data_IF_379507230801
#
_entry.id   IF_379507230801
#
_cell.length_a   1.000
_cell.length_b   1.000
_cell.length_c   1.000
_cell.angle_alpha   90.00
_cell.angle_beta   90.00
_cell.angle_gamma   90.00
#
_symmetry.space_group_name_H-M   'P 1'
#
loop_
_entity.id
_entity.type
_entity.pdbx_description
1 polymer ?
#
# COMPACT_ATOMS: atom_id res chain seq x y z
N UNK A 1 33.36 -3.71 5.27
CA UNK A 1 33.37 -5.21 4.92
C UNK A 1 32.35 -5.26 3.57
N UNK A 2 32.76 -6.50 2.72
CA UNK A 2 31.95 -6.16 1.62
C UNK A 2 30.19 -6.74 1.77
N UNK A 3 29.69 -6.23 1.21
CA UNK A 3 28.19 -6.87 1.24
C UNK A 3 28.16 -8.42 0.95
N UNK A 4 27.47 -9.30 1.93
CA UNK A 4 27.25 -10.37 1.58
C UNK A 4 26.49 -10.36 -0.29
N UNK A 5 27.29 -10.67 -0.57
CA UNK A 5 26.84 -11.07 -2.17
C UNK A 5 25.45 -12.09 -2.15
N UNK A 6 23.96 -11.73 -2.71
CA UNK A 6 22.97 -12.39 -2.85
C UNK A 6 23.16 -13.74 -3.74
N UNK A 7 23.91 -14.57 -3.29
CA UNK A 7 24.20 -15.76 -4.09
C UNK A 7 23.08 -16.16 -5.47
N UNK A 8 21.66 -15.93 -4.66
CA UNK A 8 20.56 -16.46 -5.64
C UNK A 8 19.85 -15.63 -6.26
N UNK A 9 20.13 -14.15 -5.67
CA UNK A 9 19.74 -12.68 -6.41
C UNK A 9 20.60 -13.05 -7.94
N UNK A 10 21.88 -12.73 -7.51
CA UNK A 10 23.16 -13.16 -8.58
C UNK A 10 22.92 -14.18 -9.72
N UNK A 11 22.74 -15.57 -9.39
CA UNK A 11 22.05 -16.82 -9.69
C UNK A 11 20.97 -16.92 -10.59
N UNK A 12 19.49 -16.17 -10.57
CA UNK A 12 18.73 -15.72 -10.79
C UNK A 12 18.88 -14.75 -11.61
N UNK A 13 19.38 -13.23 -11.83
CA UNK A 13 19.88 -12.80 -12.66
C UNK A 13 20.38 -12.87 -13.71
N UNK A 14 21.81 -13.67 -13.37
CA UNK A 14 22.57 -14.62 -14.70
C UNK A 14 21.66 -15.40 -15.14
N UNK A 15 20.91 -16.12 -14.72
CA UNK A 15 20.00 -17.33 -15.30
C UNK A 15 18.98 -16.53 -16.48
N UNK A 16 18.53 -15.76 -16.41
CA UNK A 16 17.34 -14.86 -16.85
C UNK A 16 18.20 -14.27 -18.46
N UNK A 17 19.55 -13.48 -17.68
CA UNK A 17 19.98 -12.86 -19.04
C UNK A 17 20.29 -14.11 -19.78
N UNK A 18 20.99 -15.17 -19.55
CA UNK A 18 21.55 -16.24 -20.75
C UNK A 18 20.27 -17.14 -20.77
N UNK A 19 19.74 -17.06 -20.44
CA UNK A 19 18.57 -18.00 -21.39
C UNK A 19 18.27 -17.29 -22.70
N UNK A 20 18.83 -15.92 -23.17
CA UNK A 20 18.69 -15.89 -24.35
C UNK A 20 17.41 -15.20 -24.55
N UNK A 21 16.31 -14.77 -23.55
CA UNK A 21 14.89 -14.44 -23.67
C UNK A 21 14.79 -13.67 -22.41
N UNK A 22 15.30 -12.53 -21.44
CA UNK A 22 15.65 -11.94 -20.81
C UNK A 22 14.09 -11.25 -20.60
N UNK A 23 13.35 -10.81 -21.72
CA UNK A 23 12.72 -9.79 -21.52
C UNK A 23 11.15 -11.03 -20.97
N UNK A 24 11.04 -11.95 -20.88
CA UNK A 24 10.10 -12.45 -20.28
C UNK A 24 9.50 -11.75 -18.91
N UNK A 25 9.97 -10.99 -18.01
CA UNK A 25 9.58 -10.19 -17.01
C UNK A 25 8.97 -8.92 -17.33
N UNK A 26 9.08 -8.18 -18.76
CA UNK A 26 8.56 -7.32 -19.44
C UNK A 26 6.96 -7.33 -19.18
N UNK A 27 6.16 -6.23 -19.26
CA UNK A 27 4.82 -6.27 -19.77
C UNK A 27 4.01 -6.59 -18.01
N UNK A 28 4.57 -6.61 -17.21
CA UNK A 28 3.30 -6.67 -15.94
C UNK A 28 2.49 -5.96 -16.34
N UNK A 29 1.05 -6.39 -15.71
CA UNK A 29 -0.23 -4.97 -15.47
C UNK A 29 0.07 -4.74 -14.46
N UNK A 30 -0.02 -3.44 -14.69
CA UNK A 30 -0.09 -2.61 -13.19
C UNK A 30 -1.40 -1.86 -13.01
N UNK A 31 -2.06 -1.19 -11.97
CA UNK A 31 -3.05 -0.80 -11.79
C UNK A 31 -2.76 0.49 -10.71
N UNK A 32 -3.68 1.33 -10.48
CA UNK A 32 -3.66 2.43 -9.55
C UNK A 32 -4.99 2.68 -8.65
N UNK A 33 -4.75 2.86 -7.07
CA UNK A 33 -5.93 2.88 -6.40
C UNK A 33 -5.46 4.35 -6.06
N UNK A 34 -6.53 5.30 -6.35
CA UNK A 34 -6.01 6.49 -5.40
C UNK A 34 -7.10 7.29 -4.43
N UNK A 35 -6.84 7.62 -3.40
CA UNK A 35 -7.43 8.38 -2.41
C UNK A 35 -7.55 9.68 -2.30
N UNK A 36 -8.55 10.45 -2.37
CA UNK A 36 -8.07 11.98 -1.81
C UNK A 36 -9.45 12.56 -1.39
N UNK A 37 -9.39 13.56 -0.43
CA UNK A 37 -10.39 13.79 0.37
C UNK A 37 -10.61 15.19 0.04
N UNK A 38 -11.80 14.88 -0.51
CA UNK A 38 -12.98 16.31 -0.72
C UNK A 38 -12.68 17.37 0.42
N UNK A 39 -12.68 18.14 -0.01
CA UNK A 39 -12.61 19.72 0.95
C UNK A 39 -13.07 20.99 0.19
N UNK A 40 -13.72 21.99 1.01
CA UNK A 40 -14.10 23.31 0.73
C UNK A 40 -12.43 23.99 0.40
N UNK A 41 -12.94 25.20 -0.15
CA UNK A 41 -11.98 26.38 -0.68
C UNK A 41 -10.88 26.49 0.87
N UNK A 42 -11.69 26.99 1.73
CA UNK A 42 -10.89 27.05 2.83
C UNK A 42 -10.58 25.95 3.50
N UNK A 43 -10.29 24.52 2.86
CA UNK A 43 -9.67 23.69 3.50
C UNK A 43 -10.75 22.68 4.52
N UNK A 44 -11.61 22.76 4.61
CA UNK A 44 -12.68 22.17 5.49
C UNK A 44 -12.69 21.10 4.64
N UNK A 45 -13.20 19.30 5.54
CA UNK A 45 -13.78 18.32 5.01
C UNK A 45 -15.30 18.85 4.36
N UNK A 46 -15.15 18.28 3.29
CA UNK A 46 -16.66 18.48 2.40
C UNK A 46 -17.72 17.33 3.07
N UNK A 47 -18.95 18.19 3.53
CA UNK A 47 -19.81 17.81 4.21
C UNK A 47 -21.14 17.26 2.91
N UNK A 48 -20.97 17.74 1.67
CA UNK A 48 -21.80 17.49 0.42
C UNK A 48 -21.81 15.70 0.31
N UNK A 49 -23.32 15.17 -0.11
CA UNK A 49 -22.70 13.82 -0.56
C UNK A 49 -21.72 13.92 -2.13
N UNK A 50 -21.84 12.43 -2.12
CA UNK A 50 -21.13 11.96 -3.22
C UNK A 50 -21.70 12.57 -4.34
N UNK A 51 -21.18 13.15 -5.32
CA UNK A 51 -21.89 14.04 -6.11
C UNK A 51 -22.22 13.05 -7.65
N UNK A 52 -23.68 12.98 -7.74
CA UNK A 52 -24.49 12.43 -8.76
C UNK A 52 -23.87 11.98 -10.11
N UNK A 53 -23.52 12.67 -10.66
CA UNK A 53 -23.03 12.88 -11.67
C UNK A 53 -21.86 11.88 -11.81
N UNK A 54 -20.97 11.76 -10.70
CA UNK A 54 -19.33 10.86 -10.66
C UNK A 54 -20.23 9.03 -10.52
N UNK A 55 -21.41 8.64 -10.73
CA UNK A 55 -23.02 7.69 -10.54
C UNK A 55 -22.46 7.15 -9.19
N UNK A 56 -23.03 5.85 -8.84
CA UNK A 56 -23.06 5.08 -7.74
C UNK A 56 -21.87 4.44 -7.36
N UNK A 57 -21.37 5.23 -6.15
CA UNK A 57 -20.09 4.92 -5.58
C UNK A 57 -20.60 2.80 -5.02
N UNK A 58 -21.36 2.57 -4.99
CA UNK A 58 -21.17 1.09 -5.21
C UNK A 58 -21.43 0.55 -6.02
N UNK A 59 -21.66 0.92 -7.83
CA UNK A 59 -21.59 0.06 -8.78
C UNK A 59 -20.26 1.17 -9.80
N UNK A 60 -20.16 2.26 -9.63
CA UNK A 60 -19.19 2.30 -10.22
C UNK A 60 -17.56 2.17 -10.45
N UNK A 61 -17.09 0.92 -10.87
CA UNK A 61 -15.85 0.23 -10.84
C UNK A 61 -14.98 0.99 -10.98
N UNK A 62 -14.34 3.10 -11.27
CA UNK A 62 -13.48 3.46 -11.28
C UNK A 62 -13.88 4.90 -10.43
N UNK A 63 -15.00 4.94 -10.22
CA UNK A 63 -15.30 6.13 -8.88
C UNK A 63 -16.17 5.44 -8.21
N UNK A 64 -14.95 5.59 -6.98
CA UNK A 64 -16.14 5.34 -5.34
C UNK A 64 -15.32 6.12 -4.36
N UNK A 65 -16.25 5.76 -2.90
CA UNK A 65 -15.47 6.14 -1.75
C UNK A 65 -14.90 5.40 -0.71
N UNK A 66 -14.01 5.79 0.06
CA UNK A 66 -13.43 4.78 0.81
C UNK A 66 -14.34 4.92 2.06
N UNK A 67 -13.89 5.24 3.04
CA UNK A 67 -14.34 5.23 4.37
C UNK A 67 -15.59 6.44 4.47
N UNK A 68 -14.62 7.64 4.08
CA UNK A 68 -15.95 8.53 4.15
C UNK A 68 -16.56 9.29 3.04
N UNK A 69 -17.80 9.97 2.73
CA UNK A 69 -18.67 10.50 1.98
C UNK A 69 -17.76 11.46 0.67
N UNK A 70 -16.56 11.52 2.01
CA UNK A 70 -15.99 12.87 1.43
C UNK A 70 -14.18 12.28 0.43
N UNK A 71 -14.35 11.25 0.91
CA UNK A 71 -12.85 10.69 0.47
C UNK A 71 -13.39 9.68 -0.39
N UNK A 72 -13.59 10.17 -1.92
CA UNK A 72 -13.18 9.90 -3.19
C UNK A 72 -11.99 9.10 -3.57
N UNK A 73 -12.13 7.91 -3.70
CA UNK A 73 -11.45 6.92 -4.65
C UNK A 73 -11.19 6.58 -5.94
N UNK A 74 -10.32 6.77 -6.56
CA UNK A 74 -10.07 6.43 -8.20
C UNK A 74 -9.42 5.26 -8.01
N UNK A 75 -10.06 4.60 -8.92
CA UNK A 75 -9.57 2.67 -9.45
C UNK A 75 -9.31 2.92 -10.74
N UNK A 76 -7.94 3.03 -11.40
CA UNK A 76 -7.65 2.74 -12.67
C UNK A 76 -7.79 0.79 -12.70
N UNK A 77 -8.56 0.87 -14.44
CA UNK A 77 -7.81 -0.84 -15.05
C UNK A 77 -6.52 -0.94 -15.12
N UNK A 78 -6.29 -2.22 -15.82
CA UNK A 78 -5.18 -2.38 -15.48
C UNK A 78 -4.51 -2.35 -17.02
N UNK A 79 -3.08 -1.33 -16.70
CA UNK A 79 -2.50 -0.97 -17.95
C UNK A 79 -0.96 -1.79 -18.57
N UNK A 80 -0.45 -2.31 -19.79
CA UNK A 80 0.70 -2.77 -19.80
C UNK A 80 1.88 -1.51 -19.22
N UNK A 81 1.31 -0.82 -19.74
CA UNK A 81 2.57 1.27 -19.40
C UNK A 81 2.39 2.21 -18.92
N UNK A 82 3.16 2.28 -17.69
CA UNK A 82 3.35 3.59 -17.26
C UNK A 82 1.91 4.55 -17.21
N UNK A 83 2.47 5.26 -18.14
CA UNK A 83 1.93 6.14 -19.00
C UNK A 83 0.26 6.41 -19.32
N UNK A 84 -0.09 5.53 -20.15
CA UNK A 84 -1.20 5.03 -20.17
C UNK A 84 -2.16 4.90 -18.98
N UNK A 85 -1.67 4.77 -18.09
CA UNK A 85 -2.29 4.22 -16.42
C UNK A 85 -2.35 5.40 -15.72
N UNK A 86 -1.36 6.57 -15.86
CA UNK A 86 -1.59 7.65 -15.64
C UNK A 86 -2.09 8.56 -16.22
N UNK A 87 -2.37 8.60 -17.52
CA UNK A 87 -3.37 9.63 -18.78
C UNK A 87 -4.78 9.09 -18.38
N UNK A 88 -4.87 7.80 -17.86
CA UNK A 88 -6.04 7.20 -17.96
C UNK A 88 -6.04 8.01 -16.02
N UNK A 89 -5.79 7.99 -15.46
CA UNK A 89 -6.00 8.29 -13.63
C UNK A 89 -5.88 9.80 -14.51
N UNK A 90 -5.85 10.96 -14.83
CA UNK A 90 -5.66 12.12 -15.39
C UNK A 90 -7.14 12.09 -15.48
N UNK A 91 -7.38 11.39 -16.70
CA UNK A 91 -8.74 11.89 -17.13
C UNK A 91 -9.87 11.52 -15.87
N UNK A 92 -9.97 10.55 -15.26
CA UNK A 92 -10.69 10.20 -14.23
C UNK A 92 -10.74 11.68 -13.10
N UNK A 93 -9.66 12.43 -12.79
CA UNK A 93 -9.34 13.39 -11.92
C UNK A 93 -10.30 14.47 -13.01
N UNK A 94 -10.03 14.70 -13.97
CA UNK A 94 -10.31 15.78 -15.07
C UNK A 94 -12.02 15.57 -14.62
N UNK A 95 -12.22 14.39 -15.24
CA UNK A 95 -13.96 13.94 -14.85
C UNK A 95 -14.63 14.30 -13.40
N UNK A 96 -13.73 14.11 -12.76
CA UNK A 96 -13.92 14.74 -10.90
C UNK A 96 -14.18 16.12 -11.28
N UNK A 97 -12.73 16.69 -11.29
CA UNK A 97 -13.17 18.26 -11.21
C UNK A 97 -14.41 18.75 -11.52
N UNK A 98 -14.93 18.51 -12.81
CA UNK A 98 -15.99 19.04 -13.47
C UNK A 98 -17.39 18.75 -12.68
N UNK A 99 -17.51 17.93 -12.16
CA UNK A 99 -18.84 17.65 -11.04
C UNK A 99 -18.52 17.51 -9.68
N UNK A 100 -17.59 18.55 -9.03
CA UNK A 100 -17.73 18.43 -7.50
C UNK A 100 -17.53 20.06 -7.55
N UNK A 101 -18.57 20.86 -8.17
CA UNK A 101 -18.42 22.21 -7.93
C UNK A 101 -17.15 23.16 -7.33
N UNK A 102 -17.65 24.21 -6.16
CA UNK A 102 -16.06 24.57 -6.05
C UNK A 102 -15.36 23.81 -4.80
N UNK A 103 -15.69 21.88 -4.44
CA UNK A 103 -14.61 21.65 -3.68
C UNK A 103 -13.13 21.28 -4.21
N UNK A 104 -12.64 20.77 -3.72
CA UNK A 104 -11.29 20.90 -4.19
C UNK A 104 -10.60 19.09 -3.69
N UNK A 105 -9.93 18.28 -4.72
CA UNK A 105 -9.30 17.25 -3.72
C UNK A 105 -7.80 17.65 -3.15
N UNK A 106 -7.90 17.05 -2.07
CA UNK A 106 -6.67 17.35 -1.08
C UNK A 106 -5.44 16.54 -1.25
N UNK A 107 -4.22 17.34 -1.51
CA UNK A 107 -3.42 16.86 -2.86
C UNK A 107 -2.38 15.83 -1.89
N UNK A 108 -2.83 15.78 -0.39
CA UNK A 108 -1.52 14.83 0.17
C UNK A 108 -2.07 14.36 1.44
N UNK A 109 -1.42 13.29 1.58
CA UNK A 109 -1.86 12.31 2.48
C UNK A 109 -2.88 11.84 3.96
N UNK A 110 -1.78 12.80 4.97
CA UNK A 110 -2.47 13.49 5.43
C UNK A 110 -3.60 13.58 5.72
N UNK A 111 -4.76 14.06 6.34
CA UNK A 111 -5.79 14.99 6.01
C UNK A 111 -5.91 16.68 6.27
N UNK A 112 -6.86 17.21 5.27
CA UNK A 112 -6.89 18.65 5.92
C UNK A 112 -7.06 18.98 7.26
N UNK A 113 -8.02 19.87 7.49
CA UNK A 113 -8.72 20.10 8.78
C UNK A 113 -10.14 19.51 9.44
N UNK A 114 -10.10 19.69 10.28
CA UNK A 114 -11.08 18.25 10.46
C UNK A 114 -11.21 18.85 12.05
N UNK A 115 -12.09 19.67 12.76
CA UNK A 115 -12.64 19.94 13.90
C UNK A 115 -12.72 19.22 15.23
N UNK A 116 -13.76 18.38 14.24
CA UNK A 116 -13.92 16.62 15.14
C UNK A 116 -13.94 15.91 14.36
N UNK A 117 -14.56 14.49 14.77
CA UNK A 117 -14.75 13.22 14.43
C UNK A 117 -16.10 13.49 13.57
N UNK A 118 -17.03 13.94 14.27
CA UNK A 118 -18.56 14.03 13.65
C UNK A 118 -18.77 14.52 12.23
N UNK A 119 -17.41 15.39 12.04
CA UNK A 119 -17.24 15.96 10.69
C UNK A 119 -16.56 15.12 9.47
N UNK A 120 -16.54 14.12 9.83
CA UNK A 120 -16.14 13.22 8.50
C UNK A 120 -17.56 12.11 8.33
N UNK A 121 -18.19 12.73 7.40
CA UNK A 121 -19.42 11.93 7.21
C UNK A 121 -18.89 10.09 6.87
N UNK A 122 -19.63 9.38 7.14
CA UNK A 122 -19.65 7.87 6.72
C UNK A 122 -19.86 7.64 5.23
N UNK A 123 -19.27 7.01 4.48
CA UNK A 123 -19.65 6.50 2.80
C UNK A 123 -21.24 6.06 3.17
N UNK A 124 -21.75 6.42 2.25
CA UNK A 124 -23.31 5.67 1.64
C UNK A 124 -23.51 5.16 0.57
N UNK A 125 -23.85 4.03 0.76
CA UNK A 125 -23.81 3.15 -0.80
C UNK A 125 -25.42 2.55 -1.01
N UNK A 126 -26.00 3.14 -0.78
CA UNK A 126 -27.68 2.67 -0.74
C UNK A 126 -27.98 1.99 -0.06
N UNK A 127 -29.46 1.67 -0.21
CA UNK A 127 -30.17 0.63 0.06
C UNK A 127 -30.32 -0.54 -0.23
N UNK A 128 -29.29 -1.72 -0.89
CA UNK A 128 -29.44 -2.50 -1.06
C UNK A 128 -28.32 -3.34 0.39
N UNK A 129 -28.44 -4.55 0.21
CA UNK A 129 -28.22 -5.15 1.28
C UNK A 129 -26.11 -4.96 1.39
N UNK A 130 -25.53 -5.39 0.07
CA UNK A 130 -24.24 -4.93 -0.14
C UNK A 130 -24.34 -3.62 0.09
N UNK A 131 -24.73 -2.33 -0.07
CA UNK A 131 -24.82 -0.96 0.19
C UNK A 131 -24.91 -1.13 1.68
N UNK A 132 -25.69 -1.31 2.28
CA UNK A 132 -25.68 -1.60 3.87
C UNK A 132 -24.54 -2.11 4.87
N UNK A 133 -24.43 -3.41 4.39
CA UNK A 133 -23.29 -3.62 4.70
C UNK A 133 -22.04 -2.90 4.52
N UNK A 134 -21.89 -1.80 3.32
CA UNK A 134 -20.57 -0.94 2.95
C UNK A 134 -20.75 -0.39 4.02
N UNK A 135 -21.54 0.41 4.60
CA UNK A 135 -21.75 1.54 5.49
C UNK A 135 -21.78 1.04 6.81
N UNK A 136 -22.38 -0.40 7.58
CA UNK A 136 -22.28 -1.14 8.41
C UNK A 136 -20.79 -0.94 8.87
N UNK A 137 -20.03 -1.98 7.99
CA UNK A 137 -18.40 -1.78 7.98
C UNK A 137 -17.96 -0.60 8.45
N UNK A 138 -17.55 0.33 8.20
CA UNK A 138 -17.35 1.69 8.23
C UNK A 138 -18.32 2.41 9.42
N UNK A 139 -19.16 2.00 9.86
CA UNK A 139 -19.46 2.06 11.26
C UNK A 139 -18.68 1.46 12.68
N UNK A 140 -18.28 0.18 11.62
CA UNK A 140 -17.66 -0.24 12.39
C UNK A 140 -15.57 -0.17 12.98
N UNK A 141 -15.16 0.44 11.57
CA UNK A 141 -14.35 1.04 11.85
C UNK A 141 -13.82 2.47 12.48
N UNK A 142 -15.18 3.12 12.20
CA UNK A 142 -15.19 4.53 13.13
C UNK A 142 -15.50 3.99 14.80
N UNK A 143 -16.08 2.94 15.06
CA UNK A 143 -16.12 2.88 16.41
C UNK A 143 -15.30 2.19 17.34
N UNK A 144 -14.30 1.48 15.94
CA UNK A 144 -12.97 0.23 16.89
C UNK A 144 -11.92 1.68 16.85
N UNK A 145 -11.30 2.33 15.66
CA UNK A 145 -10.48 3.08 15.41
C UNK A 145 -10.69 4.28 15.60
N UNK A 146 -11.49 4.83 15.54
CA UNK A 146 -11.90 6.22 15.61
C UNK A 146 -12.30 6.80 13.81
N UNK A 147 -12.49 7.81 13.15
CA UNK A 147 -13.08 8.02 12.24
C UNK A 147 -11.73 9.40 11.52
N UNK A 148 -10.80 9.69 12.88
CA UNK A 148 -9.78 10.66 11.99
C UNK A 148 -9.06 9.95 11.59
N UNK A 149 -8.13 8.76 11.58
CA UNK A 149 -7.21 7.70 10.87
C UNK A 149 -7.87 7.36 9.89
N UNK A 150 -9.13 7.52 9.79
CA UNK A 150 -10.07 6.69 7.92
C UNK A 150 -9.88 7.62 7.41
N UNK A 151 -9.75 8.95 7.32
CA UNK A 151 -9.67 10.55 6.69
C UNK A 151 -8.26 10.41 6.04
N UNK A 152 -7.29 9.75 6.09
CA UNK A 152 -5.59 9.61 5.45
C UNK A 152 -6.40 8.76 4.48
N UNK A 153 -5.42 9.32 3.18
CA UNK A 153 -5.70 8.98 1.90
C UNK A 153 -4.22 8.44 1.60
N UNK A 154 -4.39 7.66 0.16
CA UNK A 154 -2.77 6.92 0.09
C UNK A 154 -3.08 6.60 -1.21
N UNK A 155 -2.19 5.81 -2.27
CA UNK A 155 -2.02 5.55 -3.74
C UNK A 155 -1.47 3.76 -3.28
N UNK A 156 -2.21 3.17 -4.10
CA UNK A 156 -2.22 1.69 -3.64
C UNK A 156 -1.80 1.50 -5.23
N UNK A 157 -1.00 0.69 -5.81
CA UNK A 157 0.23 0.07 -6.37
C UNK A 157 -0.47 -1.30 -6.88
N UNK A 158 -1.36 -2.05 -7.87
CA UNK A 158 -1.18 -3.23 -8.01
C UNK A 158 -0.86 -3.38 -9.30
N UNK A 159 0.18 -5.06 -9.14
CA UNK A 159 0.95 -5.15 -10.17
C UNK A 159 0.89 -6.98 -10.24
N UNK A 160 0.57 -7.07 -11.67
CA UNK A 160 0.82 -8.70 -11.97
C UNK A 160 2.30 -9.00 -12.64
N UNK A 161 3.25 -9.97 -12.48
CA UNK A 161 3.82 -10.25 -14.09
C UNK A 161 3.18 -10.87 -14.79
N UNK A 162 3.84 -11.00 -16.39
CA UNK A 162 2.97 -11.47 -17.16
C UNK A 162 2.85 -12.98 -17.22
N UNK A 163 1.73 -13.28 -17.55
CA UNK A 163 1.39 -14.73 -17.21
C UNK A 163 2.53 -15.91 -17.90
N UNK A 164 2.69 -15.31 -18.74
CA UNK A 164 3.85 -16.12 -19.41
C UNK A 164 4.72 -16.22 -19.17
N UNK A 165 5.58 -15.30 -18.15
CA UNK A 165 6.71 -15.43 -17.29
C UNK A 165 7.32 -16.62 -16.86
N UNK A 166 5.52 -17.42 -16.06
CA UNK A 166 6.02 -17.96 -14.94
C UNK A 166 6.36 -19.50 -15.33
N UNK A 167 5.97 -20.14 -16.82
CA UNK A 167 6.72 -21.74 -16.81
C UNK A 167 7.84 -21.25 -17.12
N UNK A 168 8.98 -20.63 -18.31
CA UNK A 168 9.75 -20.13 -18.42
C UNK A 168 10.77 -19.77 -17.23
N UNK A 169 10.16 -18.97 -15.86
CA UNK A 169 10.78 -19.11 -14.95
C UNK A 169 11.00 -20.14 -13.89
N UNK A 170 9.85 -20.99 -13.85
CA UNK A 170 9.91 -22.20 -13.08
C UNK A 170 10.84 -23.14 -13.93
N UNK A 171 11.16 -22.84 -15.20
CA UNK A 171 12.34 -23.57 -15.67
C UNK A 171 13.73 -23.14 -15.18
N UNK A 172 13.97 -22.45 -15.31
CA UNK A 172 15.29 -21.12 -14.93
C UNK A 172 15.49 -21.35 -13.41
N UNK A 173 14.43 -21.60 -12.64
CA UNK A 173 15.11 -21.33 -11.38
C UNK A 173 14.83 -23.33 -10.86
N UNK A 174 14.86 -24.02 -12.27
CA UNK A 174 14.60 -25.53 -11.76
C UNK A 174 13.90 -26.12 -10.61
N UNK A 175 13.17 -25.30 -10.39
CA UNK A 175 12.18 -25.77 -10.00
C UNK A 175 10.72 -27.18 -10.24
N UNK A 176 10.26 -28.09 -9.30
CA UNK A 176 9.77 -29.14 -9.42
C UNK A 176 8.53 -28.98 -9.54
N UNK A 177 7.36 -27.75 -8.99
CA UNK A 177 6.41 -27.35 -9.18
C UNK A 177 6.02 -26.52 -10.26
N UNK A 178 4.77 -26.60 -10.98
CA UNK A 178 4.25 -25.57 -11.93
C UNK A 178 3.13 -25.30 -11.49
N UNK A 179 2.76 -24.03 -12.47
CA UNK A 179 1.08 -23.85 -12.72
C UNK A 179 0.70 -23.12 -11.08
N UNK A 180 -0.57 -23.19 -10.51
CA UNK A 180 -1.10 -22.00 -10.20
C UNK A 180 -0.23 -21.98 -8.42
N UNK A 181 -0.21 -23.10 -8.27
CA UNK A 181 0.79 -23.35 -7.14
C UNK A 181 2.57 -22.74 -6.73
N UNK A 182 3.41 -22.90 -7.73
CA UNK A 182 4.15 -22.03 -8.17
C UNK A 182 4.37 -20.86 -7.94
N UNK A 183 3.31 -20.40 -8.99
CA UNK A 183 2.69 -19.00 -8.93
C UNK A 183 2.77 -18.07 -7.38
N UNK A 184 2.02 -18.96 -6.42
CA UNK A 184 1.41 -19.00 -5.56
C UNK A 184 2.53 -18.85 -4.46
N UNK A 185 3.45 -19.60 -4.53
CA UNK A 185 4.65 -19.89 -3.11
C UNK A 185 5.81 -18.69 -3.88
N UNK A 186 5.72 -18.27 -5.47
CA UNK A 186 6.33 -17.34 -5.61
C UNK A 186 6.09 -15.79 -5.20
N UNK A 187 4.78 -15.40 -5.28
CA UNK A 187 4.02 -14.47 -4.70
C UNK A 187 4.83 -14.21 -3.29
N UNK A 188 4.24 -15.27 -2.50
CA UNK A 188 4.61 -15.13 -1.53
C UNK A 188 6.55 -14.92 -0.69
N UNK A 189 7.23 -15.53 -1.67
CA UNK A 189 9.17 -15.62 -1.92
C UNK A 189 8.40 -13.38 -1.67
N UNK A 190 8.15 -13.16 -3.03
CA UNK A 190 8.13 -11.52 -3.10
C UNK A 190 7.55 -11.22 -1.68
N UNK A 191 6.43 -11.64 -0.89
CA UNK A 191 5.62 -10.54 -0.12
C UNK A 191 7.01 -10.82 1.34
N UNK A 192 7.41 -11.60 1.08
CA UNK A 192 8.99 -11.71 2.33
C UNK A 192 9.93 -10.70 2.08
N UNK A 193 9.87 -10.77 0.80
CA UNK A 193 11.06 -9.89 0.68
C UNK A 193 10.90 -8.56 0.47
N UNK A 194 9.53 -7.96 0.57
CA UNK A 194 8.51 -6.92 0.26
C UNK A 194 8.96 -6.29 2.17
N UNK A 195 8.72 -7.61 3.08
CA UNK A 195 8.33 -7.12 3.92
C UNK A 195 9.48 -6.61 4.72
N UNK A 196 10.82 -7.44 4.35
CA UNK A 196 12.30 -6.91 4.63
C UNK A 196 12.64 -5.90 4.29
N UNK A 197 12.15 -5.38 2.87
CA UNK A 197 13.22 -4.16 2.32
C UNK A 197 12.27 -3.03 1.76
N UNK A 198 10.74 -3.35 1.81
CA UNK A 198 9.69 -1.94 1.88
C UNK A 198 9.62 -0.91 2.47
N UNK A 199 10.51 -1.10 3.62
CA UNK A 199 10.82 0.49 4.00
C UNK A 199 11.42 1.08 3.42
N UNK A 200 12.74 0.66 2.29
CA UNK A 200 12.83 1.58 1.43
C UNK A 200 11.90 2.33 0.52
N UNK A 201 10.61 1.75 -0.03
CA UNK A 201 9.41 2.78 -0.83
C UNK A 201 9.25 4.06 0.62
N UNK A 202 9.14 4.10 1.92
CA UNK A 202 8.59 4.94 2.38
C UNK A 202 10.10 5.58 2.41
N UNK A 203 11.26 5.67 2.76
CA UNK A 203 12.11 6.28 2.77
C UNK A 203 12.32 7.37 1.58
N UNK A 204 12.01 6.50 -0.02
CA UNK A 204 12.09 7.21 -0.99
C UNK A 204 10.93 8.01 -1.46
N UNK A 205 9.73 7.02 -1.49
CA UNK A 205 8.39 8.35 -1.59
C UNK A 205 7.43 8.53 -0.32
N UNK A 206 8.19 8.54 0.49
CA UNK A 206 7.06 9.58 1.53
C UNK A 206 7.41 10.96 1.64
N UNK A 207 6.05 11.27 1.78
CA UNK A 207 5.93 12.76 1.50
C UNK A 207 5.17 13.53 2.14
N UNK A 208 5.15 12.54 3.34
CA UNK A 208 3.63 13.34 4.24
C UNK A 208 4.38 13.24 5.77
N UNK A 209 5.83 14.46 5.99
CA UNK A 209 5.77 14.83 7.20
C UNK A 209 5.01 15.55 8.00
N UNK A 210 4.28 16.30 7.72
CA UNK A 210 3.50 17.44 8.44
C UNK A 210 1.74 17.05 8.00
N UNK A 211 1.41 17.51 9.97
CA UNK A 211 -0.09 17.04 10.11
C UNK A 211 -0.75 17.93 10.92
N UNK A 212 -2.01 18.39 9.97
CA UNK A 212 -2.67 19.84 10.97
C UNK A 212 -3.05 19.25 12.06
N UNK A 213 -3.37 20.26 13.48
CA UNK A 213 -2.74 20.38 14.64
C UNK A 213 -4.08 19.76 15.27
N UNK A 214 -5.60 19.54 14.00
CA UNK A 214 -6.61 19.66 14.09
C UNK A 214 -7.01 17.76 14.69
N UNK A 215 -5.84 17.07 13.32
CA UNK A 215 -5.24 15.55 13.44
C UNK A 215 -4.93 14.76 14.84
N UNK A 216 -3.70 15.85 15.62
CA UNK A 216 -3.33 15.64 16.90
C UNK A 216 -4.09 15.59 18.07
N UNK A 217 -5.76 16.65 18.15
CA UNK A 217 -6.62 16.69 19.26
C UNK A 217 -6.24 15.16 19.98
N UNK A 218 -6.41 15.04 21.09
CA UNK A 218 -6.91 14.47 22.17
C UNK A 218 -6.16 12.68 21.79
N UNK A 219 -4.49 13.27 21.30
CA UNK A 219 -3.62 12.30 21.37
C UNK A 219 -2.33 12.53 22.35
N UNK A 220 -1.82 11.87 22.93
CA UNK A 220 -0.68 12.02 23.79
C UNK A 220 0.44 12.32 22.62
N UNK A 221 0.95 12.98 22.10
CA UNK A 221 1.87 13.22 21.21
C UNK A 221 2.12 14.87 20.81
N UNK A 222 3.06 15.32 21.19
CA UNK A 222 3.76 16.58 20.84
C UNK A 222 4.62 16.57 19.91
N UNK A 223 4.35 17.19 18.37
CA UNK A 223 5.02 17.74 17.24
C UNK A 223 5.73 18.99 17.53
N UNK A 224 6.97 19.64 16.42
CA UNK A 224 6.93 21.06 16.67
C UNK A 224 6.53 21.46 15.58
N UNK A 225 5.80 22.91 16.39
CA UNK A 225 5.15 23.63 15.31
C UNK A 225 5.92 24.04 13.58
N UNK A 226 5.22 23.61 12.65
CA UNK A 226 5.58 24.55 11.45
C UNK A 226 4.98 26.26 11.23
N UNK A 227 3.62 26.01 11.61
CA UNK A 227 2.81 27.25 11.58
C UNK A 227 1.69 27.25 12.40
N UNK A 228 1.04 28.48 12.59
CA UNK A 228 -0.17 28.01 13.88
C UNK A 228 -1.08 26.74 13.34
N UNK A 229 -1.40 26.41 12.54
CA UNK A 229 -2.35 25.45 12.93
C UNK A 229 -1.45 24.05 11.82
N UNK A 230 -0.38 24.15 11.97
CA UNK A 230 0.41 22.90 11.39
C UNK A 230 1.80 22.38 12.38
N UNK A 231 1.61 21.15 12.24
CA UNK A 231 2.95 20.64 13.05
C UNK A 231 3.43 19.45 12.31
N UNK A 232 4.60 19.85 12.18
CA UNK A 232 5.54 18.56 11.66
C UNK A 232 6.51 17.52 12.39
N UNK A 233 7.21 16.75 11.55
CA UNK A 233 8.18 15.80 12.37
C UNK A 233 9.53 16.10 11.74
N UNK A 234 10.63 16.50 12.00
CA UNK A 234 11.79 16.73 11.29
C UNK A 234 12.35 15.98 10.45
N UNK A 235 12.29 15.10 10.49
CA UNK A 235 12.87 13.89 9.70
C UNK A 235 12.55 12.60 9.46
N UNK A 236 10.66 13.08 9.01
CA UNK A 236 9.46 11.72 9.40
C UNK A 236 9.80 11.83 7.18
N UNK A 237 9.30 10.55 7.09
CA UNK A 237 9.15 10.43 5.51
C UNK A 237 7.32 10.42 5.41
N UNK A 238 6.54 9.69 6.29
CA UNK A 238 5.38 9.07 6.03
C UNK A 238 4.87 9.06 7.53
N UNK A 239 4.48 10.17 7.81
CA UNK A 239 3.39 10.18 9.82
C UNK A 239 2.23 9.40 8.88
N UNK A 240 1.77 9.32 7.25
CA UNK A 240 0.67 8.01 7.30
C UNK A 240 0.64 6.88 8.05
N UNK A 241 2.08 6.25 7.73
CA UNK A 241 2.67 4.98 7.69
C UNK A 241 3.27 4.91 8.73
N UNK A 242 2.96 5.59 9.64
CA UNK A 242 3.37 5.35 11.22
C UNK A 242 2.58 5.13 12.29
N UNK A 243 2.74 5.41 13.35
CA UNK A 243 1.70 5.50 14.74
C UNK A 243 0.95 6.30 14.85
N UNK A 244 1.35 7.59 14.36
CA UNK A 244 -0.15 8.27 14.21
C UNK A 244 -0.62 7.64 13.09
N UNK A 245 -0.80 7.41 12.11
CA UNK A 245 -1.69 7.45 10.99
C UNK A 245 -2.64 5.46 11.31
N UNK A 246 -1.50 4.65 10.07
CA UNK A 246 -2.21 3.56 9.79
C UNK A 246 -1.95 2.33 10.52
N UNK A 247 -0.97 2.53 11.85
CA UNK A 247 -0.08 1.75 12.69
C UNK A 247 -0.88 1.67 14.22
N UNK A 248 -2.30 1.39 14.06
CA UNK A 248 -3.24 1.26 15.41
C UNK A 248 -2.72 0.75 16.15
N UNK A 249 -2.56 0.47 17.93
CA UNK A 249 -2.41 -0.20 18.51
C UNK A 249 -3.45 -1.51 18.78
N UNK A 250 -5.00 -1.54 17.99
CA UNK A 250 -5.76 -2.55 17.99
C UNK A 250 -5.49 -3.55 17.32
N UNK A 251 -4.68 -3.50 16.48
CA UNK A 251 -4.12 -4.64 15.41
C UNK A 251 -2.77 -4.42 16.29
N UNK A 252 -2.14 -4.28 17.22
CA UNK A 252 -0.39 -4.71 17.22
C UNK A 252 -0.45 -5.86 17.73
N UNK A 253 -1.58 -6.83 18.14
CA UNK A 253 -1.26 -8.50 18.43
C UNK A 253 -1.69 -9.07 17.02
N UNK A 254 -2.07 -8.97 16.49
CA UNK A 254 -2.46 -9.38 15.38
C UNK A 254 -1.53 -10.02 14.21
N UNK A 255 -0.60 -10.68 13.86
CA UNK A 255 0.38 -11.20 13.31
C UNK A 255 -0.86 -11.84 12.50
N UNK A 256 -0.37 -11.50 10.48
CA UNK A 256 -0.44 -12.83 9.57
C UNK A 256 0.25 -12.98 9.01
N UNK A 257 0.83 -14.45 8.68
CA UNK A 257 1.98 -14.72 8.47
C UNK A 257 2.01 -14.70 6.73
N UNK A 258 3.42 -14.35 6.11
CA UNK A 258 3.41 -14.40 4.62
C UNK A 258 4.54 -15.47 4.20
N UNK A 259 4.84 -16.35 4.94
CA UNK A 259 5.01 -17.82 4.67
C UNK A 259 5.21 -18.26 3.89
N UNK A 260 3.41 -18.49 3.53
CA UNK A 260 2.72 -19.33 2.52
C UNK A 260 1.05 -18.79 2.64
N UNK A 261 0.58 -18.93 1.39
CA UNK A 261 -0.99 -18.79 0.98
C UNK A 261 -1.92 -19.56 2.33
N UNK A 262 -1.89 -21.07 2.40
CA UNK A 262 -2.49 -21.74 3.56
C UNK A 262 -2.09 -20.99 5.08
N UNK A 263 -1.01 -20.47 5.70
CA UNK A 263 -0.57 -20.03 6.68
C UNK A 263 -1.17 -18.32 6.51
N UNK A 264 -1.42 -17.69 5.45
CA UNK A 264 -1.81 -16.40 5.11
C UNK A 264 -3.66 -16.51 5.24
N UNK A 265 -4.28 -17.71 4.72
CA UNK A 265 -5.81 -17.89 4.66
C UNK A 265 -5.79 -18.79 6.10
N UNK A 266 -4.86 -18.96 6.83
CA UNK A 266 -5.67 -19.42 8.18
C UNK A 266 -5.20 -18.40 9.22
N UNK A 267 -4.77 -17.44 9.24
CA UNK A 267 -4.21 -16.35 10.10
C UNK A 267 -5.67 -15.28 9.98
N UNK A 268 -6.06 -14.63 8.53
CA UNK A 268 -6.94 -13.84 8.61
C UNK A 268 -8.67 -14.62 9.06
N UNK A 269 -8.57 -15.89 8.57
CA UNK A 269 -9.67 -16.55 8.43
C UNK A 269 -9.64 -16.87 10.32
N UNK A 270 -8.92 -16.95 11.06
CA UNK A 270 -8.66 -16.98 12.67
C UNK A 270 -9.63 -15.66 12.88
N UNK A 271 -8.51 -14.13 12.58
CA UNK A 271 -8.54 -13.30 12.75
C UNK A 271 -10.26 -12.65 12.48
N UNK A 272 -11.15 -13.18 11.48
CA UNK A 272 -12.57 -12.65 11.07
C UNK A 272 -13.53 -13.68 11.82
N UNK A 273 -13.17 -14.61 12.54
CA UNK A 273 -13.86 -15.89 13.70
C UNK A 273 -13.87 -15.65 15.23
N UNK A 274 -12.69 -14.87 15.40
CA UNK A 274 -12.39 -15.05 16.45
C UNK A 274 -12.70 -14.04 17.53
N UNK A 275 -13.80 -13.54 18.09
CA UNK A 275 -14.72 -12.14 19.32
C UNK A 275 -13.28 -11.72 20.04
N UNK A 276 -13.85 -10.40 19.90
CA UNK A 276 -12.14 -9.78 20.48
C UNK A 276 -13.25 -9.24 21.41
N UNK A 277 -13.14 -9.31 23.05
CA UNK A 277 -13.88 -8.89 24.32
C UNK A 277 -14.67 -7.24 24.06
N UNK A 278 -13.67 -6.65 23.90
CA UNK A 278 -13.69 -5.22 23.89
C UNK A 278 -14.66 -4.86 22.90
N UNK A 279 -14.67 -5.36 22.04
CA UNK A 279 -15.76 -5.30 20.40
C UNK A 279 -16.96 -5.73 20.64
N UNK A 280 -16.90 -6.99 21.65
CA UNK A 280 -18.39 -7.62 21.90
C UNK A 280 -18.96 -6.77 23.30
N UNK A 281 -17.92 -6.41 24.01
CA UNK A 281 -18.46 -5.17 25.26
C UNK A 281 -19.05 -3.60 24.16
N UNK A 282 -18.70 -3.35 23.39
CA UNK A 282 -19.35 -2.16 22.49
C UNK A 282 -20.41 -2.38 21.14
N UNK A 283 -20.91 -3.89 21.64
CA UNK A 283 -22.46 -3.93 21.02
C UNK A 283 -22.04 -4.21 19.48
N UNK A 284 -23.15 -5.05 18.99
CA UNK A 284 -22.91 -5.15 17.29
C UNK A 284 -24.55 -4.20 16.74
N UNK A 285 -24.71 -4.41 17.68
CA UNK A 285 -26.27 -3.27 17.46
C UNK A 285 -27.02 -2.49 19.00
N UNK A 286 -27.05 -1.56 19.00
CA UNK A 286 -27.48 -0.58 19.82
C UNK A 286 -28.41 0.28 19.82
N UNK A 287 -29.42 0.23 20.59
CA UNK A 287 -30.74 1.25 20.14
C UNK A 287 -31.35 1.00 18.57
N UNK A 288 -31.52 0.08 17.81
CA UNK A 288 -31.88 0.02 16.73
C UNK A 288 -30.39 0.28 15.45
N UNK A 289 -29.28 0.62 15.76
CA UNK A 289 -28.16 1.00 15.12
C UNK A 289 -27.63 0.00 14.62
N UNK A 290 -27.01 0.02 13.75
CA UNK A 290 -25.83 -0.95 13.57
C UNK A 290 -24.67 -0.40 13.44
N UNK A 291 -23.75 -0.74 14.89
CA UNK A 291 -22.42 -0.17 15.23
C UNK A 291 -21.01 -0.97 14.54
N UNK A 292 -21.42 -2.16 14.02
CA UNK A 292 -20.56 -3.25 13.56
C UNK A 292 -21.28 -4.41 12.71
N UNK A 293 -20.47 -5.06 11.84
CA UNK A 293 -20.88 -6.37 11.07
C UNK A 293 -20.96 -7.18 12.41
N UNK A 294 -19.83 -7.81 13.36
CA UNK A 294 -19.62 -8.58 14.15
C UNK A 294 -18.62 -7.70 15.15
N UNK A 295 -18.52 -9.01 16.53
CA UNK A 295 -17.27 -8.54 17.28
C UNK A 295 -16.09 -9.37 17.42
N UNK A 296 -15.69 -9.71 16.19
CA UNK A 296 -14.64 -10.43 15.43
C UNK A 296 -13.21 -9.28 15.54
N UNK A 297 -12.23 -10.51 16.05
CA UNK A 297 -10.74 -9.11 15.80
C UNK A 297 -10.85 -8.39 14.83
N UNK A 298 -11.50 -8.88 13.56
CA UNK A 298 -11.29 -8.33 12.18
C UNK A 298 -13.12 -8.42 11.67
N UNK A 299 -13.70 -7.65 11.48
CA UNK A 299 -14.80 -7.36 10.69
C UNK A 299 -14.86 -8.46 9.56
N UNK A 300 -13.85 -7.95 8.57
CA UNK A 300 -13.89 -9.07 7.24
C UNK A 300 -12.19 -8.56 6.88
N UNK A 301 -11.84 -9.64 6.04
CA UNK A 301 -10.17 -9.69 6.28
C UNK A 301 -9.45 -8.08 5.25
N UNK A 302 -10.16 -7.39 4.73
CA UNK A 302 -10.20 -6.16 4.01
C UNK A 302 -9.90 -5.19 5.22
N UNK A 303 -10.22 -5.31 6.32
CA UNK A 303 -9.66 -4.98 7.45
C UNK A 303 -8.27 -4.62 8.38
N UNK A 304 -7.80 -5.45 7.45
CA UNK A 304 -6.32 -5.78 8.32
C UNK A 304 -5.37 -4.96 7.65
N UNK A 305 -4.36 -4.55 8.43
CA UNK A 305 -3.46 -3.33 7.66
C UNK A 305 -1.82 -4.15 7.22
N UNK A 306 -2.00 -3.86 6.08
CA UNK A 306 -0.38 -4.34 5.28
C UNK A 306 0.02 -3.15 4.67
N UNK A 307 1.01 -3.53 4.52
CA UNK A 307 2.00 -2.60 3.35
C UNK A 307 2.13 -3.37 2.33
N UNK A 308 1.46 -4.39 2.17
CA UNK A 308 1.71 -5.57 0.79
C UNK A 308 0.59 -6.41 0.91
N UNK A 309 -0.24 -7.09 0.22
CA UNK A 309 -0.94 -8.12 -0.13
C UNK A 309 -1.14 -8.54 -0.89
N UNK A 310 -1.40 -10.13 -0.96
CA UNK A 310 -1.61 -10.62 -2.23
C UNK A 310 -3.04 -10.72 -2.35
N UNK A 311 -3.54 -10.53 -3.52
CA UNK A 311 -4.26 -10.27 -4.19
C UNK A 311 -5.04 -11.64 -5.12
N UNK A 312 -6.06 -11.72 -5.22
CA UNK A 312 -7.00 -11.97 -7.03
C UNK A 312 -8.53 -11.85 -6.66
N UNK A 313 -8.58 -10.99 -8.50
CA UNK A 313 -9.87 -11.20 -8.37
C UNK A 313 -10.95 -12.04 -8.06
N UNK A 314 -11.83 -11.54 -7.25
CA UNK A 314 -13.10 -12.12 -6.50
C UNK A 314 -14.24 -12.37 -7.31
N UNK A 315 -15.20 -13.57 -7.25
CA UNK A 315 -16.20 -13.42 -7.34
C UNK A 315 -17.15 -12.41 -7.00
N UNK A 316 -18.59 -12.17 -7.53
CA UNK A 316 -19.37 -11.55 -6.62
C UNK A 316 -20.00 -11.96 -5.52
N UNK A 317 -19.61 -11.55 -4.08
CA UNK A 317 -19.78 -11.86 -3.41
C UNK A 317 -18.85 -12.83 -2.16
N UNK A 318 -17.90 -13.13 -3.06
CA UNK A 318 -16.41 -14.24 -2.50
C UNK A 318 -15.56 -13.59 -1.67
N UNK A 319 -15.79 -14.03 -0.68
CA UNK A 319 -14.26 -13.09 0.33
C UNK A 319 -12.80 -13.26 -0.44
N UNK A 320 -12.36 -12.54 0.14
CA UNK A 320 -10.98 -12.64 -1.15
C UNK A 320 -9.95 -13.62 -0.42
N UNK A 321 -9.98 -14.43 1.02
CA UNK A 321 -9.70 -15.41 1.20
C UNK A 321 -9.77 -16.69 0.65
N UNK A 322 -11.50 -17.09 0.34
CA UNK A 322 -11.75 -18.10 -0.85
C UNK A 322 -11.25 -17.62 -1.59
N UNK A 323 -11.22 -16.49 -2.61
CA UNK A 323 -10.74 -16.37 -3.74
C UNK A 323 -9.46 -16.55 -4.21
N UNK A 324 -8.31 -16.31 -3.22
CA UNK A 324 -6.72 -16.64 -3.12
C UNK A 324 -6.96 -18.48 -2.67
N UNK A 325 -7.89 -19.03 -2.24
CA UNK A 325 -8.25 -20.71 -2.14
C UNK A 325 -8.41 -21.35 -3.16
N UNK A 326 -9.10 -20.77 -4.09
CA UNK A 326 -9.92 -20.83 -5.17
C UNK A 326 -8.76 -20.51 -6.32
N UNK A 327 -8.13 -19.79 -6.41
CA UNK A 327 -7.46 -19.80 -7.47
C UNK A 327 -6.08 -19.37 -7.77
N UNK A 328 -5.47 -19.22 -6.57
CA UNK A 328 -3.91 -18.72 -6.00
C UNK A 328 -4.19 -17.24 -5.90
N UNK A 329 -2.74 -17.10 -6.14
CA UNK A 329 -2.31 -15.19 -5.89
C UNK A 329 -2.13 -15.14 -7.41
N UNK A 330 -2.65 -13.68 -7.97
CA UNK A 330 -2.65 -13.34 -9.42
C UNK A 330 -1.35 -12.24 -9.32
N UNK A 331 -2.23 -11.15 -8.23
CA UNK A 331 -1.33 -10.31 -8.50
C UNK A 331 -1.08 -9.51 -7.00
N UNK A 332 -0.31 -8.74 -6.68
CA UNK A 332 -0.02 -8.03 -5.42
C UNK A 332 -0.57 -6.73 -5.49
N UNK A 333 -0.79 -6.02 -3.79
CA UNK A 333 -1.09 -4.38 -4.10
C UNK A 333 -0.40 -4.11 -2.91
N UNK A 334 0.46 -3.32 -3.08
CA UNK A 334 1.13 -1.97 -2.61
C UNK A 334 0.97 -0.93 -1.88
N UNK A 335 0.44 -0.30 -0.82
CA UNK A 335 -0.12 0.46 0.08
C UNK A 335 0.93 1.03 0.77
N UNK A 336 1.82 1.36 0.59
CA UNK A 336 2.51 2.00 1.52
C UNK A 336 3.29 3.53 0.73
N UNK A 337 2.53 3.80 -0.46
CA UNK A 337 2.64 5.15 -1.06
C UNK A 337 1.70 6.38 -0.52
N UNK A 338 2.11 7.32 -0.40
CA UNK A 338 1.63 8.68 -0.10
C UNK A 338 1.59 9.45 -1.44
N UNK A 339 0.10 9.82 -1.14
CA UNK A 339 -0.35 11.17 -2.10
C UNK A 339 1.00 12.12 -2.35
N UNK A 340 1.45 12.44 -3.30
CA UNK A 340 2.41 13.56 -3.64
C UNK A 340 1.72 14.48 -4.07
N UNK A 341 1.83 15.42 -3.61
CA UNK A 341 1.00 17.55 -4.01
C UNK A 341 2.33 17.63 -5.04
N UNK A 342 3.31 16.91 -5.37
CA UNK A 342 4.43 17.41 -6.69
C UNK A 342 3.76 16.69 -7.70
N UNK A 343 3.11 15.45 -7.67
CA UNK A 343 2.60 14.83 -9.12
C UNK A 343 1.18 15.23 -9.12
N UNK A 344 0.64 15.55 -9.90
CA UNK A 344 -0.72 16.10 -10.63
C UNK A 344 -1.78 14.95 -10.14
N UNK A 345 -1.54 14.10 -10.24
CA UNK A 345 -2.08 12.85 -10.13
C UNK A 345 -1.70 11.93 -8.45
N UNK A 346 -0.95 12.76 -7.87
CA UNK A 346 -0.75 12.00 -6.53
C UNK A 346 0.54 10.89 -6.31
N UNK A 347 0.67 11.03 -8.26
CA UNK A 347 2.32 9.89 -8.54
C UNK A 347 2.62 10.13 -9.51
N UNK A 348 3.68 9.45 -10.14
CA UNK A 348 4.44 9.82 -11.34
C UNK A 348 4.79 8.48 -11.78
N UNK A 349 5.39 8.01 -12.95
CA UNK A 349 5.93 7.35 -14.19
C UNK A 349 7.40 6.43 -13.32
N UNK A 350 7.95 7.61 -12.44
CA UNK A 350 9.66 7.12 -12.20
C UNK A 350 9.20 6.11 -10.77
N UNK A 351 8.29 6.78 -9.65
CA UNK A 351 7.73 5.75 -9.01
C UNK A 351 6.97 4.69 -9.31
N UNK A 352 6.22 4.64 -10.47
CA UNK A 352 5.56 3.16 -10.30
C UNK A 352 7.12 2.22 -12.09
N UNK A 353 7.64 3.00 -12.58
CA UNK A 353 9.01 2.31 -12.80
C UNK A 353 9.79 1.52 -11.57
N UNK A 354 9.83 1.92 -10.73
CA UNK A 354 10.96 1.80 -9.55
C UNK A 354 10.16 0.88 -8.60
N UNK A 355 8.72 1.09 -8.81
CA UNK A 355 8.42 -0.05 -8.09
C UNK A 355 7.93 -1.61 -8.90
N UNK A 356 8.28 -1.61 -10.11
CA UNK A 356 8.24 -3.04 -10.87
C UNK A 356 9.22 -3.33 -11.18
N UNK A 357 10.55 -2.65 -10.89
CA UNK A 357 11.78 -3.07 -10.50
C UNK A 357 12.15 -3.47 -9.24
N UNK A 358 11.48 -3.27 -8.41
CA UNK A 358 11.37 -3.50 -6.81
C UNK A 358 11.13 -4.47 -6.48
N UNK A 359 9.47 -4.80 -7.02
CA UNK A 359 9.05 -5.82 -7.19
C UNK A 359 9.64 -7.41 -7.61
N UNK A 360 10.41 -6.69 -8.88
CA UNK A 360 11.23 -8.22 -9.24
C UNK A 360 12.67 -8.20 -8.31
N UNK A 361 12.98 -7.10 -7.83
CA UNK A 361 14.28 -7.51 -7.02
C UNK A 361 13.67 -8.62 -5.79
N UNK A 362 12.02 -8.14 -5.18
CA UNK A 362 11.98 -9.03 -4.27
C UNK A 362 11.69 -10.51 -4.56
N UNK A 363 11.43 -10.61 -5.94
CA UNK A 363 11.17 -11.63 -6.32
C UNK A 363 12.11 -13.10 -6.87
N UNK A 364 13.31 -12.21 -7.34
CA UNK A 364 14.36 -13.18 -7.45
C UNK A 364 15.28 -12.83 -6.26
N UNK A 365 15.38 -12.32 -5.12
CA UNK A 365 16.26 -12.15 -3.87
C UNK A 365 16.10 -13.53 -3.14
N UNK A 366 17.28 -14.04 -2.53
CA UNK A 366 16.77 -15.47 -1.45
C UNK A 366 15.37 -14.71 -0.55
N UNK A 367 14.53 -15.44 -0.20
CA UNK A 367 13.40 -15.16 1.14
C UNK A 367 13.40 -16.32 1.89
N UNK A 368 14.25 -16.64 2.54
CA UNK A 368 14.01 -17.81 3.72
C UNK A 368 12.41 -17.48 4.17
N UNK A 369 11.21 -18.36 5.00
CA UNK A 369 10.64 -18.02 5.68
C UNK A 369 10.54 -16.82 7.07
N UNK A 370 9.91 -16.14 7.42
CA UNK A 370 10.33 -14.83 8.04
C UNK A 370 9.64 -15.68 9.53
N UNK A 371 10.53 -15.84 10.66
CA UNK A 371 10.62 -16.06 11.81
C UNK A 371 9.70 -14.97 12.91
N UNK A 372 9.30 -15.89 13.71
CA UNK A 372 7.96 -14.85 14.80
C UNK A 372 9.02 -13.63 14.88
N UNK A 373 9.96 -13.78 15.61
CA UNK A 373 10.82 -12.90 15.94
C UNK A 373 11.30 -11.59 15.20
N UNK A 374 11.56 -11.93 13.89
CA UNK A 374 11.76 -10.92 13.06
C UNK A 374 10.76 -10.34 12.26
N UNK A 375 9.33 -10.20 12.91
CA UNK A 375 8.08 -9.41 12.64
C UNK A 375 8.51 -8.33 13.41
N UNK A 376 8.27 -8.45 14.38
CA UNK A 376 8.76 -7.19 15.33
C UNK A 376 9.92 -6.15 14.71
N UNK A 377 11.31 -6.55 14.17
CA UNK A 377 12.18 -6.25 14.16
C UNK A 377 11.95 -5.56 12.48
N UNK A 378 10.96 -6.13 11.74
CA UNK A 378 11.05 -5.61 10.52
C UNK A 378 9.84 -4.50 10.38
N UNK A 379 8.68 -4.84 11.45
CA UNK A 379 7.99 -3.65 12.27
C UNK A 379 8.38 -2.53 12.67
N UNK A 380 9.79 -2.31 13.69
CA UNK A 380 10.42 -1.40 14.00
C UNK A 380 11.02 -0.45 13.03
N UNK A 381 11.80 -1.03 12.09
CA UNK A 381 12.24 -0.64 11.15
C UNK A 381 11.30 0.16 9.94
N UNK A 382 10.66 -0.38 9.50
CA UNK A 382 9.14 0.36 8.59
C UNK A 382 8.88 1.84 9.54
N UNK A 383 8.39 1.55 11.16
CA UNK A 383 8.43 2.81 11.87
C UNK A 383 9.45 3.89 12.00
N UNK A 384 10.27 3.11 12.03
CA UNK A 384 11.98 4.37 12.36
C UNK A 384 11.86 4.78 10.92
N UNK A 385 11.69 4.41 9.48
CA UNK A 385 11.85 4.97 8.46
C UNK A 385 10.50 5.98 8.24
N UNK A 386 9.79 5.23 8.67
CA UNK A 386 8.71 6.54 8.50
C UNK A 386 8.45 8.08 9.27
N UNK A 387 8.98 7.79 11.02
CA UNK A 387 9.35 8.85 11.87
C UNK A 387 10.78 9.55 11.64
N UNK A 388 11.51 9.01 11.21
CA UNK A 388 12.91 9.25 10.80
C UNK A 388 14.03 8.94 9.67
N UNK A 389 13.22 8.13 8.38
CA UNK A 389 14.49 8.15 7.34
C UNK A 389 14.73 9.35 7.22
N UNK A 390 14.53 10.32 7.31
CA UNK A 390 15.61 11.53 6.72
C UNK A 390 16.71 12.15 8.05
N UNK A 391 16.67 10.82 8.70
CA UNK A 391 17.50 11.60 9.99
C UNK A 391 19.10 11.09 9.64
N UNK A 392 20.30 11.84 9.82
CA UNK A 392 21.68 11.74 9.29
C UNK A 392 22.25 10.71 10.32
N UNK A 393 23.18 9.54 9.76
CA UNK A 393 23.54 8.69 10.13
C UNK A 393 22.34 7.19 11.33
N UNK A 394 21.33 7.84 10.69
CA UNK A 394 19.92 6.93 10.88
C UNK A 394 20.49 5.03 10.34
N UNK A 395 20.08 4.30 11.65
CA UNK A 395 20.36 2.80 11.53
C UNK A 395 19.27 1.90 11.82
N UNK A 396 19.19 0.97 10.77
CA UNK A 396 18.25 -0.17 10.77
C UNK A 396 18.63 -2.04 11.29
N UNK A 397 17.56 -2.32 11.72
CA UNK A 397 18.54 -4.02 12.08
C UNK A 397 18.05 -4.79 11.38
N UNK A 398 19.29 -5.39 10.56
CA UNK A 398 19.55 -6.23 9.60
C UNK A 398 20.17 -7.64 9.84
N UNK A 399 19.69 -9.04 10.40
CA UNK A 399 19.73 -10.38 10.65
C UNK A 399 20.74 -10.00 11.92
N UNK A 400 20.10 -9.47 13.10
CA UNK A 400 20.23 -8.85 14.45
C UNK A 400 21.64 -7.73 14.39
N UNK A 401 21.99 -7.26 13.44
CA UNK A 401 22.69 -6.18 13.69
C UNK A 401 22.56 -5.26 12.99
N UNK A 402 23.03 -3.73 13.63
CA UNK A 402 22.36 -2.28 13.26
C UNK A 402 23.34 -2.30 12.26
N UNK A 403 22.57 -1.84 10.76
CA UNK A 403 23.33 -1.49 9.84
C UNK A 403 23.07 0.49 9.19
N UNK A 404 24.12 1.01 8.48
CA UNK A 404 23.76 2.42 8.13
C UNK A 404 22.36 2.28 7.20
N UNK A 405 21.15 2.96 6.75
CA UNK A 405 20.03 2.62 6.31
C UNK A 405 20.40 3.42 5.04
N UNK A 406 21.47 4.22 5.09
CA UNK A 406 22.14 4.73 3.58
C UNK A 406 22.97 3.73 2.91
N UNK A 407 23.41 2.96 3.28
CA UNK A 407 24.19 1.98 2.64
C UNK A 407 23.53 0.80 2.23
N UNK A 408 22.45 0.39 3.16
CA UNK A 408 21.61 -0.78 2.78
C UNK A 408 20.75 -0.26 1.75
N UNK A 409 20.42 1.26 1.67
CA UNK A 409 19.51 1.41 0.42
C UNK A 409 20.10 1.29 -0.72
N UNK A 410 21.55 2.02 -0.79
CA UNK A 410 22.61 1.82 -1.95
C UNK A 410 22.56 0.41 -2.54
N UNK A 411 22.95 -0.58 -1.74
CA UNK A 411 22.86 -2.05 -1.77
C UNK A 411 21.64 -2.58 -2.59
N UNK A 412 20.55 -2.36 -2.19
CA UNK A 412 19.26 -2.83 -2.91
C UNK A 412 19.47 -1.26 -4.05
N UNK A 413 19.40 -0.76 -4.22
CA UNK A 413 19.46 -0.03 -5.48
C UNK A 413 19.94 -0.40 -6.44
N UNK A 414 21.59 -0.78 -6.20
CA UNK A 414 22.64 -0.86 -7.02
C UNK A 414 22.03 -2.96 -7.57
N UNK A 415 21.65 -3.73 -6.75
CA UNK A 415 21.44 -4.77 -7.15
C UNK A 415 20.13 -5.02 -8.42
N UNK A 416 19.24 -3.65 -8.46
CA UNK A 416 18.26 -3.16 -9.33
C UNK A 416 18.74 -2.70 -10.74
N UNK A 417 19.93 -2.34 -10.63
CA UNK A 417 21.06 -2.12 -12.01
C UNK A 417 20.43 -3.18 -12.99
N UNK A 418 20.97 -4.15 -12.91
CA UNK A 418 20.65 -5.34 -14.21
C UNK A 418 18.66 -5.87 -14.53
N UNK A 419 18.05 -5.40 -13.20
CA UNK A 419 17.14 -5.47 -13.71
C UNK A 419 16.76 -4.15 -14.22
N UNK A 420 17.04 -3.39 -14.01
CA UNK A 420 16.63 -2.20 -15.40
C UNK A 420 17.17 -2.56 -16.47
N UNK A 421 18.09 -3.01 -16.41
CA UNK A 421 18.70 -3.14 -18.02
C UNK A 421 17.68 -4.09 -18.78
N UNK A 422 17.15 -5.58 -18.13
CA UNK A 422 16.39 -6.03 -18.60
C UNK A 422 15.09 -5.25 -18.84
N UNK A 423 14.87 -4.83 -17.90
CA UNK A 423 13.43 -3.76 -18.49
C UNK A 423 13.49 -2.75 -19.57
N UNK A 424 14.74 -2.51 -19.77
CA UNK A 424 15.01 -1.14 -20.75
C UNK A 424 15.12 -1.86 -21.99
N UNK A 425 15.30 -3.44 -22.62
CA UNK A 425 16.03 -4.23 -23.24
C UNK A 425 14.76 -3.76 -24.58
N UNK A 426 15.13 -2.88 -25.35
CA UNK A 426 14.74 -3.17 -26.95
C UNK A 426 13.89 -1.26 -26.59
N UNK A 427 14.21 -0.36 -25.55
CA UNK A 427 14.16 0.56 -25.47
C UNK A 427 15.16 1.64 -25.66
N UNK A 428 15.09 2.55 -26.59
CA UNK A 428 16.06 3.41 -26.68
C UNK A 428 16.60 4.36 -25.57
N UNK A 429 15.43 4.46 -25.30
CA UNK A 429 15.16 6.14 -23.96
C UNK A 429 15.42 5.24 -22.95
N UNK A 430 15.41 4.27 -22.41
CA UNK A 430 15.92 3.72 -20.86
C UNK A 430 15.68 4.41 -19.95
N UNK A 431 14.32 4.17 -20.14
CA UNK A 431 13.32 5.02 -19.08
C UNK A 431 13.41 4.11 -17.22
N UNK A 432 13.44 2.81 -17.33
CA UNK A 432 13.82 2.49 -15.92
C UNK A 432 15.34 2.99 -15.30
N UNK A 433 16.05 2.65 -16.38
CA UNK A 433 17.44 3.11 -15.51
C UNK A 433 17.32 4.85 -15.11
N UNK A 434 16.43 5.60 -16.27
CA UNK A 434 16.47 6.81 -16.18
C UNK A 434 15.74 6.88 -14.06
N UNK A 435 14.75 6.07 -14.36
CA UNK A 435 13.71 5.71 -13.05
C UNK A 435 14.52 5.48 -11.75
N UNK A 436 15.54 4.52 -12.09
CA UNK A 436 16.30 4.12 -10.91
C UNK A 436 17.66 5.09 -10.64
N UNK A 437 18.50 5.90 -11.22
CA UNK A 437 19.41 7.01 -11.50
C UNK A 437 18.45 8.08 -10.30
N UNK A 438 17.16 8.71 -10.57
CA UNK A 438 16.70 9.20 -9.97
C UNK A 438 16.05 9.09 -8.44
N UNK A 439 16.20 8.46 -7.75
CA UNK A 439 16.47 7.52 -6.65
C UNK A 439 17.83 7.10 -6.16
N UNK A 440 18.93 6.48 -6.87
CA UNK A 440 19.92 7.04 -6.64
C UNK A 440 20.77 7.94 -6.05
N UNK A 441 20.20 9.10 -6.73
CA UNK A 441 20.48 10.27 -6.21
C UNK A 441 19.85 11.07 -5.16
N UNK A 442 18.41 10.79 -4.73
CA UNK A 442 17.90 10.84 -3.10
C UNK A 442 19.11 10.00 -2.32
N UNK A 443 19.33 9.29 -2.43
CA UNK A 443 20.11 8.27 -1.46
C UNK A 443 21.54 8.70 -1.54
N UNK A 444 22.41 9.70 -1.99
CA UNK A 444 23.32 9.88 -2.12
C UNK A 444 23.60 11.45 -1.39
N UNK A 445 22.10 12.00 -0.88
CA UNK A 445 22.31 13.63 -0.88
C UNK A 445 22.21 13.78 0.60
N UNK A 446 22.17 12.40 1.38
CA UNK A 446 21.49 12.44 2.47
C UNK A 446 22.85 11.65 3.45
#
# INVERSE_FOLDING_TARGET
MSAAIDRKFEQALAALVNSGEPKIIQGGRKGVEKESLRVTPEGRIAQTPHPQALGSALTNENITTDFSEALIELVSPTFKTSWELLQYLLDLHQFVYQHMGDELLWATSMPSRIDSEADIPIAQFGRSNVGRMKTVYRNGLANRYGRMMQAISGVHFNYSFPVEMWDPWAELMQSRERGQGFISDRYFHLLRNYRRHGWLVLYLFGVSPVVCNSFLRGRDVTLPRLSKDTSYEPYATSLRMSDLGYRNRSQAGLTVSVNSLEEYVRDLSRAITTVHPPYEQSGIKVNGDWRQLNANILQIENEYYSFIRPKRVARSGERPTKALLRAGVEYVEVRALDVSAFDPVGVNQNKLRFLEMFLALCLMKDSPPIATWEHEVLDANHLTVARRGREPGLTLQRDGRAVPMNTWARELIDSMQGIAEIFDQGDRVRPYQAALAVQAAKVQDV
#
